data_IF_488271432273
#
_entry.id   IF_488271432273
#
_cell.length_a   1.000
_cell.length_b   1.000
_cell.length_c   1.000
_cell.angle_alpha   90.00
_cell.angle_beta   90.00
_cell.angle_gamma   90.00
#
_symmetry.space_group_name_H-M   'P 1'
#
loop_
_entity.id
_entity.type
_entity.pdbx_description
1 polymer ?
#
# COMPACT_ATOMS: atom_id res chain seq x y z
N UNK A 1 -2.30 -3.28 4.40
CA UNK A 1 -1.45 -4.39 3.92
C UNK A 1 -1.70 -5.64 4.69
N UNK A 2 -1.62 -7.17 4.13
CA UNK A 2 -2.12 -7.72 4.67
C UNK A 2 -0.63 -8.90 5.43
N UNK A 3 -0.57 -9.45 6.51
CA UNK A 3 0.51 -9.45 7.20
C UNK A 3 1.22 -10.94 5.98
N UNK A 4 0.37 -11.68 5.49
CA UNK A 4 0.72 -12.85 4.39
C UNK A 4 1.71 -12.03 3.36
N UNK A 5 1.40 -10.92 2.87
CA UNK A 5 2.10 -10.09 1.91
C UNK A 5 3.58 -10.12 2.04
N UNK A 6 4.16 -9.67 3.13
CA UNK A 6 4.90 -9.51 4.00
C UNK A 6 5.86 -10.55 3.97
N UNK A 7 5.29 -11.98 4.82
CA UNK A 7 6.13 -13.00 5.11
C UNK A 7 6.07 -13.76 4.01
N UNK A 8 5.50 -13.49 2.34
CA UNK A 8 5.99 -13.95 1.06
C UNK A 8 7.04 -12.88 0.57
N UNK A 9 6.91 -11.70 0.81
CA UNK A 9 8.08 -11.03 0.86
C UNK A 9 9.62 -11.17 0.90
N UNK A 10 9.26 -11.52 2.75
CA UNK A 10 10.63 -12.07 3.21
C UNK A 10 10.79 -13.62 2.80
N UNK A 11 9.93 -14.35 2.24
CA UNK A 11 9.71 -15.91 1.92
C UNK A 11 11.16 -15.67 0.36
N UNK A 12 10.45 -15.04 -0.82
CA UNK A 12 10.85 -14.68 -1.74
C UNK A 12 12.46 -14.29 -2.27
N UNK A 13 12.51 -13.50 -0.68
CA UNK A 13 13.77 -12.60 -0.60
C UNK A 13 15.19 -13.89 -0.03
N UNK A 14 14.37 -15.26 0.25
CA UNK A 14 15.77 -16.10 0.89
C UNK A 14 16.17 -16.54 -0.63
N UNK A 15 15.50 -16.60 -1.41
CA UNK A 15 15.91 -17.44 -3.05
C UNK A 15 15.80 -16.33 -3.80
N UNK A 16 15.47 -14.75 -3.72
CA UNK A 16 16.17 -14.07 -4.53
C UNK A 16 16.38 -13.06 -3.90
N UNK A 17 16.76 -11.96 -4.70
CA UNK A 17 18.21 -11.17 -4.32
C UNK A 17 17.32 -9.77 -4.34
N UNK A 18 15.94 -9.54 -4.85
CA UNK A 18 15.16 -8.49 -4.01
C UNK A 18 13.85 -9.51 -4.46
N UNK A 19 12.57 -8.37 -4.15
CA UNK A 19 11.39 -8.34 -4.28
C UNK A 19 10.86 -7.14 -4.60
N UNK A 20 9.75 -6.99 -5.55
CA UNK A 20 8.49 -5.87 -5.15
C UNK A 20 7.44 -6.19 -5.42
N UNK A 21 6.44 -5.21 -4.75
CA UNK A 21 5.15 -5.09 -4.65
C UNK A 21 4.66 -3.72 -5.41
N UNK A 22 3.81 -4.32 -6.64
CA UNK A 22 3.87 -3.02 -7.54
C UNK A 22 2.26 -2.73 -7.09
N UNK A 23 2.20 -0.79 -6.94
CA UNK A 23 0.71 -0.44 -6.63
C UNK A 23 0.01 0.10 -7.51
N UNK A 24 -1.38 -0.06 -7.92
CA UNK A 24 -2.37 0.24 -8.84
C UNK A 24 -2.02 1.56 -9.05
N UNK A 25 -1.61 2.46 -8.31
CA UNK A 25 -1.22 4.09 -9.17
C UNK A 25 0.01 4.44 -10.07
N UNK A 26 0.60 3.21 -10.24
CA UNK A 26 1.78 2.94 -11.05
C UNK A 26 2.85 3.14 -9.83
N UNK A 27 3.13 3.16 -8.74
CA UNK A 27 4.55 3.58 -7.82
C UNK A 27 4.63 1.85 -7.37
N UNK A 28 5.16 2.03 -5.91
CA UNK A 28 5.33 0.30 -5.15
C UNK A 28 4.77 1.16 -4.00
N UNK A 29 4.19 -0.18 -3.48
CA UNK A 29 4.13 -0.03 -2.09
C UNK A 29 5.27 -0.81 -0.83
N UNK A 30 5.88 -1.82 -1.64
CA UNK A 30 6.79 -2.77 -1.01
C UNK A 30 8.08 -2.51 -2.28
N UNK A 31 9.75 -2.45 -1.81
CA UNK A 31 10.30 -3.31 -2.20
C UNK A 31 11.43 -3.90 -0.92
N UNK A 32 11.43 -5.32 -1.37
CA UNK A 32 12.63 -6.19 -0.23
C UNK A 32 14.24 -6.26 -1.00
N UNK A 33 15.03 -5.74 -0.24
CA UNK A 33 16.34 -6.20 -0.77
C UNK A 33 17.11 -7.17 0.00
N UNK A 34 18.28 -7.93 -0.53
CA UNK A 34 18.74 -9.12 0.48
C UNK A 34 19.47 -8.10 1.11
N UNK A 35 20.40 -8.14 1.85
CA UNK A 35 22.23 -7.55 2.37
C UNK A 35 23.00 -8.04 1.20
N UNK A 36 23.84 -6.78 0.92
CA UNK A 36 24.66 -7.14 -0.21
C UNK A 36 24.20 -6.09 -1.41
N UNK A 37 23.13 -6.14 -1.44
CA UNK A 37 22.60 -6.10 -3.02
C UNK A 37 22.95 -5.00 -3.12
N UNK A 38 23.64 -5.07 -4.84
CA UNK A 38 24.55 -3.99 -5.71
C UNK A 38 23.90 -2.65 -5.53
N UNK A 39 25.44 -1.77 -4.93
CA UNK A 39 24.88 -0.11 -4.71
C UNK A 39 24.55 0.32 -6.24
N UNK A 40 24.69 0.01 -7.10
CA UNK A 40 24.40 0.79 -8.33
C UNK A 40 23.47 0.68 -8.85
N UNK A 41 22.62 -0.98 -8.76
CA UNK A 41 21.19 -1.30 -9.23
C UNK A 41 20.30 -0.40 -7.89
N UNK A 42 20.49 -0.23 -6.82
CA UNK A 42 19.86 0.49 -5.76
C UNK A 42 19.81 1.92 -6.29
N UNK A 43 21.15 2.70 -6.54
CA UNK A 43 21.11 4.29 -6.93
C UNK A 43 20.23 4.13 -8.17
N UNK A 44 20.20 3.24 -9.38
CA UNK A 44 19.44 3.30 -10.59
C UNK A 44 17.95 3.40 -10.09
N UNK A 45 17.87 2.22 -9.18
CA UNK A 45 15.73 1.88 -8.64
C UNK A 45 15.51 3.05 -8.17
N UNK A 46 15.90 3.72 -7.33
CA UNK A 46 15.78 4.70 -6.53
C UNK A 46 15.97 6.41 -6.74
N UNK A 47 17.61 6.78 -7.19
CA UNK A 47 17.58 8.05 -7.26
C UNK A 47 17.86 8.41 -8.87
N UNK A 48 17.75 7.13 -9.33
CA UNK A 48 17.33 7.90 -10.96
C UNK A 48 16.51 7.35 -11.53
N UNK A 49 15.53 7.65 -10.75
CA UNK A 49 14.26 7.17 -11.62
C UNK A 49 13.61 8.44 -12.22
N UNK A 50 12.87 8.56 -13.31
CA UNK A 50 12.20 9.26 -13.83
C UNK A 50 11.55 10.04 -12.60
N UNK A 51 11.79 11.48 -12.47
CA UNK A 51 10.54 12.33 -11.61
C UNK A 51 9.51 12.69 -12.52
N UNK A 52 8.35 12.26 -12.10
CA UNK A 52 7.28 12.56 -13.04
C UNK A 52 6.67 12.06 -13.71
N UNK A 53 6.97 11.01 -14.14
CA UNK A 53 6.69 9.43 -15.18
C UNK A 53 5.98 8.50 -14.04
N UNK A 54 4.62 8.51 -14.11
CA UNK A 54 3.70 7.19 -13.98
C UNK A 54 3.52 6.63 -15.10
N UNK A 55 3.78 4.66 -15.06
CA UNK A 55 4.16 4.10 -13.80
C UNK A 55 5.86 4.08 -13.59
N UNK A 56 6.00 4.14 -12.38
CA UNK A 56 7.44 4.35 -11.86
C UNK A 56 8.05 2.65 -11.76
N UNK A 57 6.97 2.18 -11.52
CA UNK A 57 7.86 0.63 -10.70
C UNK A 57 8.46 -0.03 -11.98
N UNK A 58 8.08 -0.01 -13.24
CA UNK A 58 8.30 -0.62 -14.07
C UNK A 58 10.19 -0.16 -14.30
N UNK A 59 10.46 0.83 -14.18
CA UNK A 59 11.75 1.14 -14.32
C UNK A 59 12.52 1.07 -13.02
N UNK A 60 12.07 0.86 -11.66
CA UNK A 60 12.43 0.13 -10.40
C UNK A 60 12.50 -1.15 -10.56
N UNK A 61 11.45 -1.92 -11.45
CA UNK A 61 11.78 -3.54 -11.57
C UNK A 61 13.49 -3.67 -12.62
N UNK A 62 13.32 -2.39 -13.41
CA UNK A 62 14.49 -3.39 -14.69
C UNK A 62 15.56 -2.56 -13.70
N UNK A 63 15.44 -1.67 -13.40
CA UNK A 63 16.78 -1.35 -12.28
C UNK A 63 17.75 -2.58 -11.32
N UNK A 64 16.37 -3.37 -10.79
CA UNK A 64 16.82 -3.76 -9.79
C UNK A 64 16.74 -5.75 -10.85
N UNK A 65 16.85 -5.70 -12.08
CA UNK A 65 17.16 -6.87 -12.74
C UNK A 65 16.07 -7.68 -12.55
N UNK A 66 14.71 -7.25 -12.82
CA UNK A 66 13.59 -8.42 -12.61
C UNK A 66 12.96 -8.85 -11.49
N UNK A 67 12.68 -8.37 -10.36
CA UNK A 67 12.78 -8.96 -9.23
C UNK A 67 11.25 -9.61 -9.47
N UNK A 68 10.72 -10.91 -8.87
CA UNK A 68 9.62 -11.16 -8.29
C UNK A 68 8.54 -10.17 -7.88
N UNK A 69 7.30 -10.15 -8.47
CA UNK A 69 6.25 -9.21 -8.41
C UNK A 69 5.31 -9.91 -7.34
N UNK A 70 4.94 -8.92 -5.95
CA UNK A 70 3.80 -9.76 -5.21
C UNK A 70 2.69 -8.82 -5.86
N UNK A 71 1.74 -9.82 -5.35
CA UNK A 71 0.49 -9.63 -5.98
C UNK A 71 0.06 -7.34 -5.84
N UNK A 72 -0.63 -6.49 -6.88
CA UNK A 72 -0.74 -5.48 -6.29
C UNK A 72 -1.41 -5.11 -4.79
N UNK A 73 -1.21 -4.20 -4.57
CA UNK A 73 -2.12 -3.95 -3.24
C UNK A 73 -1.85 -2.12 -3.12
N UNK A 74 -3.42 -1.36 -2.94
CA UNK A 74 -4.17 -0.02 -2.85
C UNK A 74 -3.54 0.39 -2.09
N UNK A 75 -2.73 1.56 -1.96
CA UNK A 75 -2.56 2.91 -1.34
C UNK A 75 -3.33 3.61 -0.27
N UNK A 76 -3.01 4.75 0.15
CA UNK A 76 -4.47 4.99 0.95
C UNK A 76 -3.83 6.54 1.11
N UNK A 77 -4.29 7.48 -0.42
CA UNK A 77 -3.94 8.89 -0.63
C UNK A 77 -4.82 9.32 -0.79
N UNK A 78 -6.27 9.18 -1.10
CA UNK A 78 -7.62 9.82 -1.44
C UNK A 78 -8.70 9.46 -0.55
N UNK A 79 -9.28 10.36 -0.63
CA UNK A 79 -10.52 10.32 0.52
C UNK A 79 -11.54 8.55 -0.10
N UNK A 80 -11.71 8.59 -1.18
CA UNK A 80 -12.65 7.25 -1.69
C UNK A 80 -11.68 5.86 -1.61
N UNK A 81 -10.31 6.24 -0.91
CA UNK A 81 -9.38 5.20 -0.98
C UNK A 81 -9.82 4.87 1.00
N UNK A 82 -9.74 5.83 1.48
CA UNK A 82 -10.23 5.71 3.14
C UNK A 82 -11.77 4.87 2.79
N UNK A 83 -12.72 5.59 2.07
CA UNK A 83 -13.92 5.13 2.29
C UNK A 83 -14.49 3.63 1.90
N UNK A 84 -13.10 2.81 1.16
CA UNK A 84 -12.74 1.55 0.79
C UNK A 84 -12.46 0.94 1.47
N UNK A 85 -11.46 1.61 2.33
CA UNK A 85 -10.99 1.23 3.22
C UNK A 85 -11.95 0.53 4.49
N UNK A 86 -12.81 1.86 4.85
CA UNK A 86 -13.49 1.54 5.75
C UNK A 86 -14.19 0.28 5.55
N UNK A 87 -15.21 0.09 4.57
CA UNK A 87 -16.30 -1.06 4.04
C UNK A 87 -14.98 -2.03 4.36
N UNK A 88 -13.76 -2.51 3.70
CA UNK A 88 -13.04 -3.63 4.28
C UNK A 88 -12.81 -4.06 5.59
N UNK A 89 -12.35 -2.87 6.62
CA UNK A 89 -12.25 -2.46 7.88
C UNK A 89 -13.91 -3.42 8.39
N UNK A 90 -14.85 -3.00 8.17
CA UNK A 90 -16.24 -3.62 8.46
C UNK A 90 -15.77 -4.91 9.02
N UNK A 91 -15.48 -6.18 7.44
CA UNK A 91 -15.65 -7.46 7.02
C UNK A 91 -14.29 -7.69 7.81
N UNK A 92 -13.34 -7.11 8.16
CA UNK A 92 -12.33 -8.02 9.10
C UNK A 92 -12.61 -7.98 10.71
N UNK A 93 -12.18 -9.53 10.93
CA UNK A 93 -12.27 -9.33 12.46
C UNK A 93 -11.56 -8.48 13.32
N UNK A 94 -12.03 -8.22 14.51
CA UNK A 94 -11.34 -7.13 15.52
C UNK A 94 -9.81 -7.21 15.27
N UNK A 95 -8.93 -6.22 15.45
CA UNK A 95 -7.64 -6.17 15.60
C UNK A 95 -7.29 -6.56 16.78
N UNK A 96 -6.46 -7.90 16.75
CA UNK A 96 -5.59 -7.96 17.93
C UNK A 96 -5.06 -7.32 18.61
N UNK A 97 -5.26 -6.57 19.69
CA UNK A 97 -5.58 -4.86 20.33
C UNK A 97 -3.55 -4.85 20.98
N UNK A 98 -2.87 -4.46 19.72
CA UNK A 98 -1.60 -4.17 20.05
C UNK A 98 -0.97 -2.52 20.05
N UNK A 99 -1.27 -2.33 21.75
CA UNK A 99 -1.11 -1.46 22.05
C UNK A 99 -0.13 -1.42 22.88
N UNK A 100 1.44 -0.59 22.79
CA UNK A 100 2.18 -0.84 23.19
C UNK A 100 2.05 -0.48 25.15
N UNK A 101 2.51 -0.89 25.92
CA UNK A 101 2.09 -0.25 27.46
C UNK A 101 2.11 1.35 27.42
N UNK A 102 0.93 1.46 28.22
CA UNK A 102 0.69 3.44 28.03
C UNK A 102 -0.13 4.14 26.94
N UNK A 103 -0.25 2.95 26.09
CA UNK A 103 -1.31 3.08 25.14
C UNK A 103 -2.66 3.37 24.98
N UNK A 104 -3.47 3.87 24.92
CA UNK A 104 -5.15 3.97 25.13
C UNK A 104 -5.80 4.16 23.78
N UNK A 105 -6.26 3.27 22.83
CA UNK A 105 -6.88 4.17 21.70
C UNK A 105 -8.31 4.83 22.36
N UNK A 106 -8.38 5.74 21.61
CA UNK A 106 -9.64 6.43 21.72
C UNK A 106 -10.29 6.41 20.66
N UNK A 107 -11.61 5.80 21.05
CA UNK A 107 -12.54 4.87 20.31
C UNK A 107 -13.11 6.18 19.86
N UNK A 108 -12.58 6.64 18.29
CA UNK A 108 -13.78 7.86 17.72
C UNK A 108 -14.78 6.76 17.38
N UNK A 109 -15.71 7.71 17.93
CA UNK A 109 -17.23 7.17 18.05
C UNK A 109 -17.70 7.76 16.73
N UNK A 110 -18.32 6.49 16.26
CA UNK A 110 -18.68 6.43 14.73
C UNK A 110 -20.25 7.43 14.77
N UNK A 111 -19.81 8.92 14.17
CA UNK A 111 -21.06 9.32 13.82
C UNK A 111 -21.45 8.62 12.74
N UNK A 112 -23.22 8.41 12.90
CA UNK A 112 -24.35 7.67 11.65
C UNK A 112 -24.04 8.67 10.51
N UNK A 113 -24.18 8.18 9.30
CA UNK A 113 -24.42 8.74 7.98
C UNK A 113 -24.79 9.83 8.20
N UNK A 114 -25.08 10.72 7.39
CA UNK A 114 -25.92 12.34 7.11
C UNK A 114 -26.40 11.71 6.07
N UNK A 115 -27.71 11.17 6.18
CA UNK A 115 -29.15 11.43 5.35
C UNK A 115 -28.76 12.44 4.92
N UNK A 116 -28.44 12.44 3.31
CA UNK A 116 -29.02 13.56 2.49
C UNK A 116 -30.51 13.29 2.18
N UNK A 117 -31.27 14.15 2.84
CA UNK A 117 -32.66 14.60 2.35
C UNK A 117 -32.40 15.27 1.19
N UNK A 118 -33.41 14.79 -0.20
CA UNK A 118 -33.77 15.00 -1.12
C UNK A 118 -34.18 16.36 -1.13
N UNK A 119 -33.48 17.05 -2.22
CA UNK A 119 -34.52 18.46 -2.33
C UNK A 119 -34.98 18.13 -4.06
N UNK A 120 -35.84 17.92 -4.08
CA UNK A 120 -36.89 17.98 -5.30
C UNK A 120 -37.88 19.49 -5.26
N UNK A 121 -38.37 19.83 -6.48
CA UNK A 121 -38.55 20.71 -6.66
C UNK A 121 -37.73 22.06 -6.91
N UNK A 122 -37.55 22.64 -8.32
CA UNK A 122 -39.29 23.50 -9.03
C UNK A 122 -39.09 23.14 -10.43
N UNK A 123 -40.17 23.00 -10.85
CA UNK A 123 -40.68 22.89 -12.21
C UNK A 123 -41.59 24.53 -11.95
N UNK A 124 -40.91 25.57 -12.96
CA UNK A 124 -42.10 26.61 -13.49
C UNK A 124 -41.38 26.35 -14.41
#
# INVERSE_FOLDING_TARGET
MPTEVLREAVARLQRCPAVLGPGPDGGYYLVGLRSGYRLESRRRAFLQAPLGALPFWPHTQVALGDPPLLPPHPDVDTRDDLDSLAVQLESDPPPRQLLPPGWTARAVSRSAPVEREGRRRILS
#
